data_IF_139555784269
#
_entry.id   IF_139555784269
#
_cell.length_a   1.000
_cell.length_b   1.000
_cell.length_c   1.000
_cell.angle_alpha   90.00
_cell.angle_beta   90.00
_cell.angle_gamma   90.00
#
_symmetry.space_group_name_H-M   'P 1'
#
loop_
_entity.id
_entity.type
_entity.pdbx_description
1 polymer ?
#
# COMPACT_ATOMS: atom_id res chain seq x y z
N UNK A 1 22.71 15.57 -8.21
CA UNK A 1 22.72 13.97 -8.55
C UNK A 1 20.65 14.49 -8.90
N UNK A 2 20.77 14.04 -10.02
CA UNK A 2 19.79 14.24 -10.34
C UNK A 2 18.56 12.77 -9.94
N UNK A 3 17.96 13.11 -9.30
CA UNK A 3 16.76 11.99 -8.78
C UNK A 3 16.88 10.61 -9.92
N UNK A 4 16.81 9.67 -10.23
CA UNK A 4 16.51 8.77 -10.80
C UNK A 4 15.17 8.89 -11.12
N UNK A 5 14.95 8.60 -12.29
CA UNK A 5 13.13 8.76 -12.30
C UNK A 5 12.49 7.48 -11.87
N UNK A 6 12.02 7.29 -11.41
CA UNK A 6 11.33 6.06 -10.80
C UNK A 6 10.48 5.58 -12.09
N UNK A 7 10.51 4.49 -11.62
CA UNK A 7 9.72 3.46 -13.04
C UNK A 7 7.93 3.26 -12.59
N UNK A 8 8.05 3.78 -11.52
CA UNK A 8 6.24 3.28 -10.33
C UNK A 8 5.85 4.47 -11.15
N UNK A 9 3.97 4.03 -10.85
CA UNK A 9 3.16 4.38 -11.67
C UNK A 9 2.85 5.73 -10.74
N UNK A 10 2.43 7.36 -11.16
CA UNK A 10 2.06 8.41 -11.15
C UNK A 10 0.78 8.91 -11.32
N UNK A 11 0.43 10.12 -10.25
CA UNK A 11 -0.96 9.89 -10.72
C UNK A 11 -1.94 8.96 -10.30
N UNK A 12 -1.63 8.28 -9.25
CA UNK A 12 -2.15 6.96 -8.83
C UNK A 12 -1.97 7.03 -6.80
N UNK A 13 -3.46 6.65 -6.48
CA UNK A 13 -3.35 6.18 -4.53
C UNK A 13 -2.60 4.94 -4.72
N UNK A 14 -1.71 5.15 -3.21
CA UNK A 14 -0.57 3.87 -3.29
C UNK A 14 -1.32 3.94 -1.43
N UNK A 15 -1.23 2.99 -1.22
CA UNK A 15 -1.53 2.95 0.45
C UNK A 15 -0.59 3.37 1.14
N UNK A 16 -0.29 4.36 2.37
CA UNK A 16 0.72 4.98 3.10
C UNK A 16 1.40 3.97 3.83
N UNK A 17 -0.18 4.12 5.15
CA UNK A 17 0.33 3.40 6.04
C UNK A 17 -0.76 3.03 6.62
N UNK A 18 -1.08 2.38 8.47
CA UNK A 18 -2.68 1.82 9.11
C UNK A 18 -2.51 3.31 9.65
N UNK A 19 -3.96 3.67 9.62
CA UNK A 19 -4.13 5.15 10.55
C UNK A 19 -3.89 5.23 11.82
N UNK A 20 -3.79 3.86 12.55
CA UNK A 20 -3.75 4.30 13.88
C UNK A 20 -2.05 3.99 14.31
N UNK A 21 -0.91 4.26 13.00
CA UNK A 21 0.38 4.63 13.40
C UNK A 21 0.26 6.52 13.23
N UNK A 22 -0.27 6.74 12.73
CA UNK A 22 -0.75 8.39 13.24
C UNK A 22 -1.57 8.96 14.51
N UNK A 23 -0.49 9.43 15.32
CA UNK A 23 -1.58 9.78 16.04
C UNK A 23 -1.92 11.35 16.48
N UNK A 24 -2.96 10.97 17.14
CA UNK A 24 -3.27 13.19 16.89
C UNK A 24 -2.25 13.96 17.70
N UNK A 25 -1.53 15.00 17.04
CA UNK A 25 -0.89 16.01 17.25
C UNK A 25 0.66 15.66 16.80
N UNK A 26 0.97 14.48 16.00
CA UNK A 26 1.89 14.04 15.82
C UNK A 26 2.16 13.52 14.00
N UNK A 27 3.80 13.47 13.61
CA UNK A 27 4.00 13.07 12.44
C UNK A 27 5.28 12.09 12.55
N UNK A 28 4.95 11.04 11.40
CA UNK A 28 6.20 10.56 11.05
C UNK A 28 6.47 10.71 9.43
N UNK A 29 7.83 10.73 9.25
CA UNK A 29 8.44 10.54 8.00
C UNK A 29 8.24 8.87 7.57
N UNK A 30 7.88 9.00 5.85
CA UNK A 30 7.62 8.00 5.49
C UNK A 30 8.47 8.19 3.89
N UNK A 31 8.92 7.24 3.57
CA UNK A 31 9.17 6.81 2.61
C UNK A 31 8.67 6.15 1.17
N UNK A 32 8.26 7.00 -0.09
CA UNK A 32 7.38 6.71 -0.91
C UNK A 32 7.99 6.28 -2.47
N UNK A 33 8.25 5.73 -3.46
CA UNK A 33 8.91 5.94 -4.58
C UNK A 33 9.79 6.88 -4.01
N UNK A 34 10.86 6.80 -3.39
CA UNK A 34 12.07 7.70 -3.42
C UNK A 34 12.12 8.37 -3.17
N UNK A 35 10.93 9.45 -2.42
CA UNK A 35 10.03 10.57 -2.13
C UNK A 35 10.12 10.37 -0.41
N UNK A 36 10.98 11.38 0.36
CA UNK A 36 10.21 11.40 1.64
C UNK A 36 9.26 12.30 1.66
N UNK A 37 8.47 11.68 2.85
CA UNK A 37 7.44 12.26 3.15
C UNK A 37 7.09 12.53 4.10
N UNK A 38 6.44 13.70 4.86
CA UNK A 38 6.04 13.69 6.28
C UNK A 38 4.54 13.61 6.55
N UNK A 39 4.71 12.40 7.02
CA UNK A 39 2.88 12.03 7.08
C UNK A 39 2.49 12.90 8.89
N UNK A 40 0.92 12.91 8.64
CA UNK A 40 0.69 13.96 9.96
C UNK A 40 -0.82 13.62 10.49
N UNK A 41 -0.99 13.84 11.47
CA UNK A 41 -2.55 13.60 12.31
C UNK A 41 -2.86 15.04 12.76
N UNK A 42 -3.74 15.56 12.62
CA UNK A 42 -3.65 17.25 13.70
C UNK A 42 -4.59 16.52 14.33
N UNK A 43 -4.65 17.52 15.41
CA UNK A 43 -5.54 17.73 16.70
C UNK A 43 -6.90 17.56 16.34
N UNK A 44 -7.16 17.96 15.54
CA UNK A 44 -8.74 17.92 14.79
C UNK A 44 -8.91 16.19 14.45
N UNK A 45 -7.98 15.31 14.02
CA UNK A 45 -7.66 13.93 13.77
C UNK A 45 -7.78 14.08 12.42
N UNK A 46 -7.55 14.98 11.26
CA UNK A 46 -7.45 14.97 10.11
C UNK A 46 -5.78 14.55 9.52
N UNK A 47 -5.92 13.76 8.95
CA UNK A 47 -4.77 13.27 8.22
C UNK A 47 -4.12 14.18 7.44
N UNK A 48 -3.05 14.25 6.59
CA UNK A 48 -2.48 15.28 6.21
C UNK A 48 -0.84 14.80 5.64
N UNK A 49 -0.38 14.82 4.38
CA UNK A 49 0.72 14.96 4.04
C UNK A 49 1.64 15.97 3.09
N UNK A 50 2.58 16.05 3.71
CA UNK A 50 3.78 16.97 2.90
C UNK A 50 4.91 16.62 2.61
N UNK A 51 5.63 16.90 1.44
CA UNK A 51 6.89 17.02 0.96
C UNK A 51 7.61 17.11 1.75
N UNK A 52 8.50 16.24 2.99
CA UNK A 52 9.61 16.31 4.07
C UNK A 52 10.50 16.90 3.91
N UNK A 53 10.68 18.46 2.97
CA UNK A 53 11.44 19.21 2.94
C UNK A 53 11.25 20.64 3.29
N UNK A 54 11.72 21.33 3.72
CA UNK A 54 11.50 23.10 3.76
C UNK A 54 11.69 23.92 2.49
N UNK A 55 10.98 24.46 1.62
CA UNK A 55 11.21 25.37 0.87
C UNK A 55 12.05 26.26 0.73
N UNK A 56 12.32 26.67 1.71
CA UNK A 56 13.55 27.59 2.02
C UNK A 56 15.04 27.28 1.98
N UNK A 57 15.18 26.06 2.33
CA UNK A 57 16.29 25.58 2.12
C UNK A 57 17.01 23.83 2.58
N UNK A 58 15.75 23.21 2.13
CA UNK A 58 15.85 22.02 1.78
C UNK A 58 16.09 20.98 2.99
N UNK A 59 15.89 21.71 4.18
CA UNK A 59 15.89 20.71 5.49
C UNK A 59 14.45 19.64 5.96
N UNK A 60 14.30 18.71 6.32
CA UNK A 60 13.82 18.06 6.79
C UNK A 60 12.82 18.56 7.66
N UNK A 61 11.36 18.83 7.06
CA UNK A 61 10.41 19.11 8.11
C UNK A 61 10.14 18.40 9.30
N UNK A 62 10.27 16.86 9.32
CA UNK A 62 10.04 16.22 10.52
C UNK A 62 11.18 16.35 11.80
N UNK A 63 12.71 17.06 11.01
CA UNK A 63 13.28 17.86 12.39
C UNK A 63 12.57 19.25 12.73
N UNK A 64 11.64 19.60 12.43
CA UNK A 64 10.78 19.97 13.18
C UNK A 64 9.97 20.33 14.28
N UNK A 65 9.03 21.45 14.41
CA UNK A 65 8.38 20.89 16.14
C UNK A 65 6.68 20.88 14.82
N UNK A 66 6.14 19.90 15.38
CA UNK A 66 4.77 19.92 15.27
C UNK A 66 4.08 19.93 15.95
N UNK A 67 3.27 21.67 16.34
CA UNK A 67 2.50 21.74 17.61
C UNK A 67 0.64 21.18 17.47
N UNK A 68 0.23 20.32 16.21
CA UNK A 68 -0.88 19.91 16.49
C UNK A 68 -1.60 20.62 15.25
N UNK A 69 -1.09 21.95 14.86
CA UNK A 69 -1.51 22.39 13.35
C UNK A 69 -0.69 23.47 12.67
N UNK A 70 0.01 23.41 13.42
CA UNK A 70 1.81 23.75 11.73
C UNK A 70 2.37 23.40 12.17
N UNK A 71 4.12 22.66 11.16
CA UNK A 71 5.05 22.36 11.49
C UNK A 71 6.10 23.40 10.98
N UNK A 72 6.79 24.05 12.51
CA UNK A 72 7.82 25.20 12.08
C UNK A 72 9.12 24.38 12.01
N UNK A 73 9.84 25.02 11.09
CA UNK A 73 11.10 24.50 10.66
C UNK A 73 12.04 24.71 11.71
N UNK A 74 13.02 23.73 12.01
CA UNK A 74 14.30 23.74 13.52
C UNK A 74 14.93 25.14 12.71
N UNK A 75 15.74 25.31 11.44
CA UNK A 75 16.35 26.26 10.83
C UNK A 75 16.07 27.80 10.80
N UNK A 76 15.05 27.94 10.19
CA UNK A 76 14.68 29.60 10.56
C UNK A 76 13.52 30.14 11.20
N UNK A 77 12.77 29.04 11.76
CA UNK A 77 11.52 28.86 12.57
C UNK A 77 10.30 29.19 11.06
N UNK A 78 10.46 28.78 10.02
CA UNK A 78 9.31 29.08 9.04
C UNK A 78 8.54 28.31 9.75
N UNK A 79 6.47 28.66 9.47
CA UNK A 79 5.76 27.58 9.78
C UNK A 79 4.99 27.12 8.55
N UNK A 80 4.59 26.35 8.83
CA UNK A 80 3.30 25.92 7.59
C UNK A 80 2.02 25.07 8.31
N UNK A 81 0.99 25.43 7.70
CA UNK A 81 0.15 24.66 8.09
C UNK A 81 -0.19 23.07 7.44
N UNK A 82 -1.13 22.62 7.95
CA UNK A 82 -1.12 21.28 7.37
C UNK A 82 -1.24 21.07 5.86
N UNK A 83 -1.70 21.92 5.14
CA UNK A 83 -2.01 22.36 3.04
C UNK A 83 -0.51 22.62 2.64
N UNK A 84 0.26 22.99 3.81
CA UNK A 84 1.89 23.25 3.09
C UNK A 84 1.29 24.72 2.89
N UNK A 85 1.02 25.51 3.45
CA UNK A 85 1.02 27.07 3.65
C UNK A 85 1.71 27.51 4.26
N UNK A 86 2.56 28.59 4.07
CA UNK A 86 3.66 29.39 5.13
C UNK A 86 2.42 30.35 5.69
N UNK A 87 2.93 29.68 7.45
CA UNK A 87 1.98 31.34 8.08
C UNK A 87 2.81 32.08 8.62
N UNK A 88 4.13 31.88 8.94
CA UNK A 88 4.88 32.77 9.12
C UNK A 88 6.45 32.87 8.94
N UNK A 89 6.85 33.80 8.46
CA UNK A 89 8.54 33.81 8.40
C UNK A 89 9.01 34.87 9.50
N UNK A 90 9.61 34.32 10.60
CA UNK A 90 9.78 35.49 12.23
C UNK A 90 11.13 36.12 11.96
N UNK A 91 11.57 36.23 10.81
CA UNK A 91 12.89 37.27 10.19
C UNK A 91 12.57 38.11 9.11
N UNK A 92 11.07 38.09 9.02
CA UNK A 92 10.81 39.14 7.87
C UNK A 92 10.96 40.66 8.81
N UNK A 93 11.18 41.54 8.03
CA UNK A 93 10.66 43.18 8.58
C UNK A 93 9.22 43.78 8.62
N UNK A 94 9.10 44.02 9.97
CA UNK A 94 7.74 44.57 9.78
C UNK A 94 7.24 45.19 8.56
N UNK A 95 7.66 45.70 7.83
CA UNK A 95 7.52 46.47 6.43
C UNK A 95 7.16 45.80 5.83
N UNK A 96 7.45 44.56 5.59
CA UNK A 96 7.73 44.12 3.94
C UNK A 96 6.55 43.61 3.45
N UNK A 97 6.19 43.87 2.13
CA UNK A 97 5.53 43.46 1.32
C UNK A 97 5.27 42.12 0.89
N UNK A 98 6.66 41.06 1.31
CA UNK A 98 6.22 39.82 0.85
C UNK A 98 4.50 39.16 1.72
N UNK A 99 3.84 38.40 1.01
CA UNK A 99 2.71 38.14 1.07
C UNK A 99 3.38 36.22 1.74
N UNK A 100 3.55 35.91 2.48
CA UNK A 100 3.87 34.74 2.74
C UNK A 100 3.09 33.22 2.61
N UNK A 101 1.68 33.29 2.30
CA UNK A 101 0.86 32.26 1.92
C UNK A 101 1.15 31.89 0.67
N UNK A 102 1.75 32.65 -0.25
CA UNK A 102 2.00 32.15 -1.75
C UNK A 102 3.45 31.26 -1.50
N UNK A 103 3.91 31.60 -0.40
CA UNK A 103 4.95 30.06 0.05
C UNK A 103 4.44 28.99 0.43
N UNK A 104 4.93 27.93 -0.09
CA UNK A 104 4.23 26.70 -0.09
C UNK A 104 5.20 25.68 0.10
N UNK A 105 5.24 24.58 1.16
CA UNK A 105 5.61 23.33 0.98
C UNK A 105 4.53 22.69 0.35
N UNK A 106 5.60 21.60 -0.91
CA UNK A 106 4.77 21.13 -1.17
C UNK A 106 3.74 19.76 -0.82
N UNK A 107 2.43 19.85 -1.20
CA UNK A 107 1.70 18.86 -0.19
C UNK A 107 1.23 17.75 -1.01
N UNK A 108 0.67 16.26 -0.92
CA UNK A 108 -0.05 15.28 -0.75
C UNK A 108 -1.42 15.13 -0.72
N UNK A 109 -2.05 15.05 -1.69
CA UNK A 109 -3.70 14.54 -1.23
C UNK A 109 -3.42 13.03 -0.51
N UNK A 110 -4.29 13.37 0.29
CA UNK A 110 -4.21 11.80 1.08
C UNK A 110 -5.53 12.25 1.67
N UNK A 111 -6.67 10.84 1.96
CA UNK A 111 -7.93 10.10 2.12
C UNK A 111 -7.38 9.09 3.28
N UNK A 112 -7.92 9.11 4.55
CA UNK A 112 -8.44 7.96 5.56
C UNK A 112 -9.99 7.27 4.88
N UNK A 113 -10.05 6.20 5.13
CA UNK A 113 -10.69 5.02 4.42
C UNK A 113 -10.29 3.89 5.23
N UNK A 114 -11.46 3.32 5.92
CA UNK A 114 -11.42 1.69 6.58
C UNK A 114 -10.07 1.45 7.33
N UNK A 115 -9.36 2.58 7.96
CA UNK A 115 -8.67 2.52 8.73
C UNK A 115 -7.07 2.70 8.09
N UNK A 116 -7.39 2.75 6.26
CA UNK A 116 -6.10 3.17 5.55
C UNK A 116 -5.86 4.08 5.43
N UNK A 117 -4.21 4.82 5.82
CA UNK A 117 -4.59 5.72 5.21
C UNK A 117 -3.38 6.00 3.56
N UNK A 118 -4.32 6.14 2.48
CA UNK A 118 -3.91 6.61 1.41
C UNK A 118 -3.51 7.96 0.84
N UNK A 119 -2.91 7.73 -0.06
CA UNK A 119 -1.67 9.06 -0.45
C UNK A 119 -1.80 8.72 -1.97
N UNK A 120 -2.40 10.01 -2.52
CA UNK A 120 -2.05 10.19 -3.60
C UNK A 120 -0.69 10.63 -4.37
N UNK A 121 0.71 10.31 -5.30
CA UNK A 121 1.55 10.41 -5.92
C UNK A 121 1.41 11.27 -7.21
N UNK A 122 1.26 12.27 -7.29
CA UNK A 122 1.16 13.60 -8.52
C UNK A 122 2.12 12.90 -9.27
N UNK A 123 2.16 12.87 -10.55
CA UNK A 123 3.32 13.35 -11.55
C UNK A 123 4.22 14.40 -11.61
N UNK A 124 3.32 15.71 -10.83
CA UNK A 124 3.05 16.97 -11.03
C UNK A 124 3.26 17.82 -10.24
N UNK A 125 4.11 17.68 -8.97
CA UNK A 125 3.77 18.60 -7.94
C UNK A 125 3.31 19.74 -7.55
N UNK A 126 3.58 20.91 -8.69
CA UNK A 126 2.63 21.44 -8.88
C UNK A 126 1.26 21.87 -8.96
N UNK A 127 0.28 20.41 -9.53
CA UNK A 127 -0.88 20.79 -9.22
C UNK A 127 -1.17 19.24 -8.55
N UNK A 128 -1.36 18.88 -7.86
CA UNK A 128 -1.40 17.99 -6.91
C UNK A 128 -2.88 17.69 -6.80
N UNK A 129 -3.62 19.04 -6.64
CA UNK A 129 -5.15 18.76 -6.69
C UNK A 129 -6.02 17.88 -8.10
N UNK A 130 -4.98 18.39 -8.98
CA UNK A 130 -5.66 17.68 -10.71
C UNK A 130 -5.19 16.02 -10.69
N UNK A 131 -6.52 15.77 -9.46
CA UNK A 131 -6.56 13.68 -9.43
C UNK A 131 -7.86 13.81 -9.89
N UNK A 132 -7.70 12.40 -10.42
CA UNK A 132 -8.91 11.81 -10.51
C UNK A 132 -9.44 11.28 -9.44
N UNK A 133 -10.60 11.08 -9.68
CA UNK A 133 -11.11 10.59 -8.28
C UNK A 133 -11.40 8.94 -8.56
N UNK A 134 -11.76 8.57 -9.88
CA UNK A 134 -12.25 7.44 -10.54
C UNK A 134 -11.00 6.32 -10.09
N UNK A 135 -9.88 7.02 -10.09
CA UNK A 135 -8.56 6.23 -9.79
C UNK A 135 -8.12 5.64 -8.04
N UNK A 136 -9.40 6.24 -7.49
CA UNK A 136 -9.25 5.59 -5.84
C UNK A 136 -9.64 4.29 -5.84
N UNK A 137 -8.78 3.67 -5.06
CA UNK A 137 -9.33 2.27 -5.05
C UNK A 137 -10.64 1.85 -4.23
N UNK A 138 -11.33 0.41 -5.05
CA UNK A 138 -12.48 -0.03 -4.26
C UNK A 138 -12.39 -0.82 -3.05
N UNK A 139 -12.88 -1.04 -2.24
CA UNK A 139 -12.64 -1.85 -1.11
C UNK A 139 -14.06 -2.63 -1.32
N UNK A 140 -14.17 -3.67 -0.83
CA UNK A 140 -15.47 -4.09 -0.50
C UNK A 140 -15.89 -4.83 0.99
N UNK A 141 -15.43 -3.23 1.41
CA UNK A 141 -16.29 -2.75 3.11
C UNK A 141 -16.71 -2.50 3.11
N UNK A 142 -17.75 -2.31 3.96
CA UNK A 142 -18.96 -1.50 4.50
C UNK A 142 -18.34 0.30 4.98
N UNK A 143 -18.32 1.09 5.30
CA UNK A 143 -18.09 2.67 5.41
C UNK A 143 -17.92 2.55 6.97
N UNK A 144 -18.59 1.90 7.62
CA UNK A 144 -18.28 2.08 8.98
C UNK A 144 -17.36 1.50 9.67
N UNK A 145 -16.87 -0.09 8.64
CA UNK A 145 -15.87 -1.05 8.65
C UNK A 145 -14.54 -0.41 8.90
N UNK A 146 -13.44 -0.66 9.64
CA UNK A 146 -12.16 -0.87 9.09
C UNK A 146 -11.26 -2.42 9.23
N UNK A 147 -10.52 -2.51 8.57
CA UNK A 147 -9.41 -3.53 9.17
C UNK A 147 -8.66 -3.50 10.56
N UNK A 148 -8.61 -4.47 11.21
CA UNK A 148 -8.29 -4.65 12.24
C UNK A 148 -6.72 -5.37 12.96
N UNK A 149 -6.36 -6.10 11.91
CA UNK A 149 -5.04 -6.71 11.92
C UNK A 149 -3.93 -6.18 11.09
N UNK A 150 -3.10 -5.48 11.29
CA UNK A 150 -2.11 -5.45 10.39
C UNK A 150 -0.62 -6.29 10.14
N UNK A 151 -0.12 -6.56 9.72
CA UNK A 151 1.50 -6.57 9.37
C UNK A 151 1.76 -6.22 8.18
N UNK A 152 3.00 -5.64 8.65
CA UNK A 152 4.09 -4.71 7.52
C UNK A 152 5.12 -5.73 7.66
N UNK A 153 6.03 -6.19 6.24
CA UNK A 153 7.70 -6.53 6.34
C UNK A 153 7.79 -5.75 4.94
N UNK A 154 9.18 -5.55 5.06
CA UNK A 154 9.99 -5.08 3.63
C UNK A 154 10.69 -6.15 2.66
N UNK A 155 9.96 -5.63 1.48
CA UNK A 155 10.54 -6.67 0.22
C UNK A 155 11.81 -5.86 -0.54
N UNK A 156 13.24 -7.13 -0.64
CA UNK A 156 14.36 -6.06 -1.22
C UNK A 156 13.88 -6.63 -2.60
N UNK A 157 13.11 -6.26 -3.58
CA UNK A 157 12.58 -6.51 -4.72
C UNK A 157 11.85 -4.95 -4.99
N UNK A 158 11.81 -4.76 -6.53
CA UNK A 158 11.41 -3.43 -7.05
C UNK A 158 9.43 -3.60 -6.91
N UNK A 159 8.34 -3.14 -7.29
CA UNK A 159 7.23 -3.30 -7.17
C UNK A 159 6.53 -3.88 -7.77
N UNK A 160 7.19 -3.71 -8.90
CA UNK A 160 7.02 -4.82 -10.28
C UNK A 160 7.08 -6.37 -9.64
N UNK A 161 7.95 -6.74 -9.54
CA UNK A 161 8.17 -8.02 -9.08
C UNK A 161 7.66 -9.07 -8.06
N UNK A 162 7.33 -7.11 -7.05
CA UNK A 162 6.75 -7.32 -5.98
C UNK A 162 5.34 -7.92 -6.17
N UNK A 163 4.50 -7.23 -7.10
CA UNK A 163 3.43 -7.34 -7.76
C UNK A 163 3.42 -8.76 -8.32
N UNK A 164 3.79 -9.06 -9.19
CA UNK A 164 3.67 -10.32 -10.22
C UNK A 164 3.93 -11.78 -9.22
N UNK A 165 4.90 -11.31 -8.18
CA UNK A 165 5.40 -12.61 -7.04
C UNK A 165 3.33 -13.10 -6.54
N UNK A 166 3.42 -11.67 -5.86
CA UNK A 166 1.76 -11.30 -5.22
C UNK A 166 0.46 -11.76 -5.81
N UNK A 167 0.13 -11.55 -6.97
CA UNK A 167 -0.60 -12.18 -7.68
C UNK A 167 -0.82 -13.66 -8.45
N UNK A 168 0.90 -13.81 -8.30
CA UNK A 168 1.13 -15.43 -8.90
C UNK A 168 0.09 -16.34 -7.96
N UNK A 169 -1.11 -17.42 -8.08
CA UNK A 169 -1.52 -18.94 -7.32
C UNK A 169 -0.94 -19.87 -7.45
N UNK A 170 0.38 -20.36 -8.32
CA UNK A 170 1.34 -20.94 -8.49
C UNK A 170 2.32 -21.26 -7.44
N UNK A 171 2.78 -20.04 -6.88
CA UNK A 171 3.63 -20.46 -5.75
C UNK A 171 3.43 -20.92 -4.60
N UNK A 172 1.68 -20.84 -3.89
CA UNK A 172 1.21 -21.08 -2.64
C UNK A 172 2.03 -22.06 -1.87
N UNK A 173 1.63 -23.63 -2.60
CA UNK A 173 1.90 -24.70 -2.48
C UNK A 173 3.13 -25.19 -1.97
N UNK A 174 4.37 -24.56 -2.63
CA UNK A 174 5.63 -24.42 -2.82
C UNK A 174 6.54 -23.32 -1.88
N UNK A 175 6.08 -22.40 -1.72
CA UNK A 175 6.27 -21.01 -1.01
C UNK A 175 5.90 -21.14 0.41
N UNK A 176 4.14 -21.68 0.76
CA UNK A 176 3.73 -21.81 2.17
C UNK A 176 3.89 -23.52 2.57
N UNK A 177 4.78 -23.60 2.63
CA UNK A 177 4.34 -25.22 3.41
C UNK A 177 4.61 -25.52 4.89
N UNK A 178 3.18 -25.36 4.90
CA UNK A 178 2.93 -25.43 6.38
C UNK A 178 1.67 -26.35 6.95
N UNK A 179 1.16 -27.01 7.66
CA UNK A 179 0.03 -27.89 7.56
C UNK A 179 -0.95 -27.43 6.81
N UNK A 180 -1.24 -25.95 7.02
CA UNK A 180 -2.45 -25.86 6.27
C UNK A 180 -2.77 -25.61 4.66
N UNK A 181 -1.45 -25.53 4.04
CA UNK A 181 -1.07 -26.03 3.04
C UNK A 181 -0.28 -27.56 2.56
N UNK A 182 -1.34 -28.15 1.65
CA UNK A 182 -0.99 -29.10 1.14
C UNK A 182 0.91 -29.41 0.46
N UNK A 183 1.20 -30.41 0.76
CA UNK A 183 2.29 -30.36 0.15
C UNK A 183 2.54 -30.69 -1.74
N UNK A 184 3.54 -30.32 -2.18
CA UNK A 184 3.52 -30.22 -3.27
C UNK A 184 3.11 -31.59 -4.48
N UNK A 185 3.24 -32.50 -3.60
CA UNK A 185 3.07 -33.95 -4.44
C UNK A 185 1.65 -34.35 -4.63
N UNK A 186 0.59 -33.09 -4.20
CA UNK A 186 -0.86 -33.68 -4.25
C UNK A 186 -1.26 -32.72 -5.00
N UNK A 187 -0.87 -31.68 -6.12
CA UNK A 187 -1.89 -30.94 -6.92
C UNK A 187 -2.85 -31.32 -7.32
N UNK A 188 -3.64 -30.46 -6.90
CA UNK A 188 -5.18 -30.67 -7.52
C UNK A 188 -5.60 -29.51 -8.59
N UNK A 189 -5.29 -29.61 -9.52
CA UNK A 189 -5.20 -28.33 -10.42
C UNK A 189 -7.12 -28.05 -10.74
N UNK A 190 -6.99 -26.83 -11.05
CA UNK A 190 -8.57 -26.20 -10.65
C UNK A 190 -8.71 -25.02 -11.86
N UNK A 191 -10.05 -24.88 -12.41
CA UNK A 191 -9.88 -24.11 -13.78
C UNK A 191 -10.28 -22.54 -13.08
N UNK A 192 -10.13 -21.74 -13.50
CA UNK A 192 -10.44 -20.55 -12.28
C UNK A 192 -10.46 -19.57 -13.55
N UNK A 193 -12.15 -18.94 -13.37
CA UNK A 193 -12.51 -18.02 -14.13
C UNK A 193 -11.88 -16.43 -13.81
N UNK A 194 -11.84 -15.65 -14.76
CA UNK A 194 -11.56 -14.31 -14.81
C UNK A 194 -12.17 -12.91 -15.30
N UNK A 195 -12.35 -12.19 -14.52
CA UNK A 195 -13.10 -10.44 -15.51
C UNK A 195 -11.99 -9.48 -15.35
N UNK A 196 -12.37 -8.56 -15.91
CA UNK A 196 -12.17 -6.99 -15.58
C UNK A 196 -12.69 -6.72 -14.70
N UNK A 197 -11.93 -5.92 -13.70
CA UNK A 197 -12.24 -4.84 -12.63
C UNK A 197 -11.63 -3.95 -12.23
N UNK A 198 -11.96 -2.69 -11.48
CA UNK A 198 -11.80 -1.32 -11.20
C UNK A 198 -9.99 -1.48 -10.97
N UNK A 199 -9.58 -1.12 -11.63
CA UNK A 199 -8.50 -0.69 -11.85
C UNK A 199 -7.16 -1.91 -12.02
N UNK A 200 -7.90 -3.22 -12.33
CA UNK A 200 -7.67 -4.20 -12.69
C UNK A 200 -8.23 -5.34 -13.12
N UNK A 201 -8.33 -6.60 -12.54
CA UNK A 201 -8.96 -7.73 -12.74
C UNK A 201 -9.37 -8.51 -11.59
N UNK A 202 -10.70 -9.54 -11.44
CA UNK A 202 -10.53 -10.37 -11.16
C UNK A 202 -10.66 -11.77 -11.25
N UNK A 203 -10.20 -12.61 -10.01
CA UNK A 203 -10.43 -14.21 -10.25
C UNK A 203 -12.11 -14.17 -9.37
N UNK A 204 -13.43 -14.51 -10.61
CA UNK A 204 -14.45 -14.49 -10.38
C UNK A 204 -14.93 -15.60 -8.75
N UNK A 205 -15.66 -15.43 -8.37
CA UNK A 205 -16.15 -16.09 -6.55
C UNK A 205 -16.13 -17.54 -7.28
N UNK A 206 -15.70 -18.26 -6.24
CA UNK A 206 -15.32 -19.43 -6.67
C UNK A 206 -15.50 -20.06 -5.17
N UNK A 207 -15.61 -21.86 -5.21
CA UNK A 207 -15.23 -22.42 -4.11
C UNK A 207 -13.97 -22.63 -3.92
N UNK A 208 -13.52 -22.52 -2.27
CA UNK A 208 -11.49 -22.26 -1.94
C UNK A 208 -11.29 -23.98 -2.96
N UNK A 209 -10.01 -23.43 -2.49
CA UNK A 209 -8.84 -24.62 -3.32
C UNK A 209 -9.45 -25.68 -2.05
N UNK A 210 -8.80 -27.12 -2.47
CA UNK A 210 -9.31 -28.16 -1.75
C UNK A 210 -7.59 -28.21 -1.01
N UNK A 211 -6.96 -27.46 -1.41
CA UNK A 211 -5.58 -27.55 -1.41
C UNK A 211 -5.43 -26.96 0.55
N UNK A 212 -5.90 -25.92 0.64
CA UNK A 212 -5.84 -25.03 2.20
C UNK A 212 -6.53 -26.13 3.28
N UNK A 213 -6.21 -26.58 4.44
CA UNK A 213 -7.09 -26.96 5.61
C UNK A 213 -7.47 -25.84 6.18
N UNK A 214 -6.79 -24.85 6.44
CA UNK A 214 -7.85 -23.58 7.01
C UNK A 214 -9.25 -23.41 6.84
N UNK A 215 -9.40 -23.56 5.69
CA UNK A 215 -10.74 -23.65 5.40
C UNK A 215 -11.46 -24.71 5.95
N UNK A 216 -11.05 -25.97 5.94
CA UNK A 216 -12.06 -26.81 6.87
C UNK A 216 -12.18 -26.70 7.93
N UNK A 217 -11.43 -25.54 8.88
CA UNK A 217 -11.94 -25.11 10.57
C UNK A 217 -13.42 -24.29 10.29
N UNK A 218 -13.60 -23.72 9.34
CA UNK A 218 -14.81 -22.78 9.18
C UNK A 218 -15.95 -23.78 9.26
N UNK A 219 -16.19 -25.02 8.99
CA UNK A 219 -16.91 -25.78 9.11
C UNK A 219 -18.96 -25.44 8.27
N UNK A 220 -18.51 -24.20 7.35
CA UNK A 220 -19.81 -23.86 6.83
C UNK A 220 -19.14 -23.68 5.81
N UNK A 221 -19.96 -23.54 4.49
CA UNK A 221 -20.24 -23.27 2.89
C UNK A 221 -19.05 -21.97 2.88
N UNK A 222 -18.33 -22.41 1.74
CA UNK A 222 -17.21 -21.27 1.92
C UNK A 222 -17.09 -20.69 0.39
N UNK A 223 -16.83 -19.46 -0.47
CA UNK A 223 -16.49 -19.24 -1.36
C UNK A 223 -15.91 -17.57 -0.98
N UNK A 224 -14.68 -17.52 -2.46
CA UNK A 224 -13.68 -16.68 -2.44
C UNK A 224 -13.38 -15.89 -3.54
N UNK A 225 -13.41 -14.35 -3.75
CA UNK A 225 -13.51 -13.88 -4.69
C UNK A 225 -11.73 -13.05 -4.88
N UNK A 226 -10.92 -13.24 -5.42
CA UNK A 226 -9.55 -12.46 -5.56
C UNK A 226 -9.79 -11.24 -6.75
N UNK A 227 -9.79 -10.31 -6.02
CA UNK A 227 -9.38 -9.09 -6.80
C UNK A 227 -7.44 -8.18 -7.05
N UNK A 228 -7.31 -7.50 -8.03
CA UNK A 228 -6.02 -7.28 -7.32
C UNK A 228 -6.54 -5.60 -8.62
N UNK A 229 -5.70 -4.85 -8.10
CA UNK A 229 -6.11 -3.24 -8.56
C UNK A 229 -4.15 -2.32 -8.82
N UNK A 230 -4.22 -1.87 -9.87
CA UNK A 230 -2.70 -0.98 -9.63
C UNK A 230 -3.10 -0.05 -8.79
N UNK A 231 -2.01 0.28 -7.88
CA UNK A 231 -0.89 -0.27 -8.36
C UNK A 231 -0.08 -1.23 -7.82
N UNK A 232 -0.53 -1.82 -6.82
CA UNK A 232 -0.42 -3.41 -5.73
C UNK A 232 -1.46 -3.31 -4.71
N UNK A 233 -2.65 -3.49 -4.94
CA UNK A 233 -3.94 -3.68 -4.28
C UNK A 233 -3.86 -4.93 -4.38
N UNK A 234 -4.25 -6.18 -3.81
CA UNK A 234 -4.59 -7.11 -3.99
C UNK A 234 -5.96 -7.63 -2.52
N UNK A 235 -7.15 -8.17 -3.00
CA UNK A 235 -8.00 -8.13 -2.00
C UNK A 235 -8.63 -10.11 -2.55
N UNK A 236 -8.58 -10.77 -1.46
CA UNK A 236 -8.81 -11.94 -1.04
C UNK A 236 -10.32 -11.67 -0.37
N UNK A 237 -11.74 -12.17 -0.70
CA UNK A 237 -12.84 -11.45 0.00
C UNK A 237 -13.85 -13.22 0.17
N UNK A 238 -13.04 -13.46 1.51
CA UNK A 238 -13.69 -14.93 1.46
C UNK A 238 -15.35 -14.57 2.41
N UNK A 239 -16.24 -15.70 1.93
CA UNK A 239 -17.70 -15.22 2.49
C UNK A 239 -17.56 -16.89 3.44
N UNK A 240 -18.26 -16.70 4.34
CA UNK A 240 -18.46 -18.11 5.59
C UNK A 240 -19.85 -18.10 5.98
N UNK A 241 -20.81 -18.68 4.96
CA UNK A 241 -22.36 -18.20 5.37
C UNK A 241 -22.42 -16.82 5.38
N UNK A 242 -22.69 -16.60 6.49
CA UNK A 242 -22.80 -14.92 6.63
C UNK A 242 -22.30 -14.24 7.06
N UNK A 243 -20.61 -14.44 7.21
CA UNK A 243 -19.86 -13.74 7.64
C UNK A 243 -18.43 -13.61 6.30
N UNK A 244 -18.10 -11.99 6.70
CA UNK A 244 -17.10 -12.13 5.83
C UNK A 244 -15.70 -11.78 6.17
N UNK A 245 -14.79 -12.60 5.31
CA UNK A 245 -13.17 -12.29 5.82
C UNK A 245 -12.70 -11.72 4.45
N UNK A 246 -12.07 -10.37 5.11
CA UNK A 246 -11.47 -9.67 3.91
C UNK A 246 -9.81 -10.03 4.23
N UNK A 247 -9.25 -10.36 3.17
CA UNK A 247 -7.46 -10.49 3.07
C UNK A 247 -7.14 -9.23 2.30
N UNK A 248 -6.33 -8.13 2.88
CA UNK A 248 -6.11 -6.96 1.54
C UNK A 248 -4.20 -7.26 1.78
N UNK A 249 -3.96 -7.25 0.74
CA UNK A 249 -1.73 -7.23 0.65
C UNK A 249 -2.18 -5.71 -0.33
N UNK A 250 -1.65 -4.71 0.38
CA UNK A 250 -0.58 -3.88 -0.58
C UNK A 250 0.94 -3.57 -0.90
N UNK A 251 1.08 -3.58 -1.99
CA UNK A 251 2.45 -3.27 -2.32
C UNK A 251 2.77 -1.35 -2.47
N UNK A 252 3.38 -1.05 -1.52
CA UNK A 252 3.85 0.12 -1.47
C UNK A 252 5.56 0.26 -2.36
N UNK A 253 6.01 0.85 -3.28
CA UNK A 253 7.35 0.84 -3.35
C UNK A 253 8.04 2.23 -2.67
N UNK A 254 9.10 1.90 -1.61
CA UNK A 254 9.92 2.16 -1.07
C UNK A 254 11.08 3.29 -1.58
N UNK A 255 11.51 2.48 -2.70
CA UNK A 255 12.12 2.98 -3.85
C UNK A 255 12.93 1.87 -5.14
N UNK A 256 13.20 2.53 -6.17
CA UNK A 256 13.18 1.33 -7.04
C UNK A 256 13.50 -0.46 -6.90
N UNK A 257 14.26 -0.32 -5.49
CA UNK A 257 14.92 -1.63 -5.23
C UNK A 257 14.30 -2.69 -4.15
N UNK A 258 13.59 -1.76 -3.25
CA UNK A 258 12.74 -1.60 -2.01
C UNK A 258 11.02 -1.52 -2.33
N UNK A 259 10.18 -2.61 -2.04
CA UNK A 259 8.80 -2.68 -1.41
C UNK A 259 8.30 -2.68 -0.24
N UNK A 260 7.36 -2.59 0.31
CA UNK A 260 7.07 -2.90 1.22
C UNK A 260 5.69 -3.12 1.51
N UNK A 261 5.16 -4.27 1.81
CA UNK A 261 3.64 -5.48 1.82
C UNK A 261 3.17 -5.02 3.34
N UNK A 262 2.54 -5.04 3.11
CA UNK A 262 1.19 -4.39 4.60
C UNK A 262 -0.06 -5.36 4.25
N UNK A 263 -0.05 -6.32 4.78
CA UNK A 263 -1.13 -7.02 5.00
C UNK A 263 -2.07 -6.61 5.90
N UNK A 264 -3.46 -6.86 5.45
CA UNK A 264 -4.51 -6.21 6.46
C UNK A 264 -5.90 -7.20 6.66
N UNK A 265 -6.17 -7.78 7.66
CA UNK A 265 -6.81 -8.85 7.73
C UNK A 265 -9.08 -7.77 8.74
N UNK A 266 -9.61 -8.18 8.40
CA UNK A 266 -11.04 -7.35 8.25
C UNK A 266 -11.63 -9.09 8.29
N UNK A 267 -12.38 -8.94 9.52
CA UNK A 267 -13.80 -10.33 9.38
C UNK A 267 -14.56 -9.42 10.86
N UNK A 268 -15.77 -9.86 10.68
CA UNK A 268 -17.22 -9.68 11.40
C UNK A 268 -17.41 -10.72 12.07
N UNK A 269 -16.42 -12.22 12.07
CA UNK A 269 -16.31 -13.54 13.03
C UNK A 269 -16.53 -12.81 14.42
N UNK A 270 -17.48 -12.99 15.17
CA UNK A 270 -17.35 -12.76 16.23
C UNK A 270 -16.24 -13.23 17.39
N UNK A 271 -15.71 -14.68 17.17
CA UNK A 271 -14.87 -14.99 17.77
C UNK A 271 -13.30 -15.08 17.78
N UNK A 272 -13.26 -14.01 16.46
CA UNK A 272 -12.13 -14.05 15.55
C UNK A 272 -11.23 -13.15 17.11
N UNK A 273 -11.86 -12.42 17.36
CA UNK A 273 -11.39 -11.14 18.49
C UNK A 273 -10.52 -11.31 19.88
N UNK A 274 -11.03 -12.49 19.84
CA UNK A 274 -10.09 -13.69 21.28
C UNK A 274 -8.86 -14.43 20.38
N UNK A 275 -8.61 -14.62 18.83
CA UNK A 275 -7.85 -15.58 18.42
C UNK A 275 -6.51 -14.29 17.65
N UNK A 276 -7.20 -13.19 17.99
CA UNK A 276 -5.86 -11.94 17.61
C UNK A 276 -4.46 -12.47 16.88
N UNK A 277 -4.11 -12.71 18.20
CA UNK A 277 -2.74 -12.53 18.53
C UNK A 277 -2.17 -14.10 18.03
N UNK A 278 -3.00 -15.34 17.68
CA UNK A 278 -2.51 -16.45 17.02
C UNK A 278 -2.73 -16.09 15.36
N UNK A 279 -3.77 -15.32 15.33
CA UNK A 279 -3.41 -15.01 13.76
C UNK A 279 -2.82 -14.38 13.47
N UNK A 280 -2.40 -13.39 14.31
CA UNK A 280 -1.33 -12.08 13.64
C UNK A 280 0.06 -13.06 13.85
N UNK A 281 0.51 -14.18 14.43
CA UNK A 281 1.96 -15.35 14.22
C UNK A 281 1.41 -15.79 12.50
N UNK A 282 0.08 -16.26 12.39
CA UNK A 282 -0.16 -17.27 11.61
C UNK A 282 -0.11 -16.12 10.22
N UNK A 283 -0.62 -14.92 10.24
CA UNK A 283 -0.04 -13.96 8.86
C UNK A 283 1.19 -13.47 8.92
N UNK A 284 1.99 -13.12 9.82
CA UNK A 284 3.03 -12.64 10.19
C UNK A 284 4.36 -13.95 9.36
N UNK A 285 4.03 -14.53 9.76
CA UNK A 285 4.59 -16.15 9.33
C UNK A 285 4.72 -16.31 7.70
N UNK A 286 3.23 -16.26 7.45
CA UNK A 286 2.56 -16.54 5.95
C UNK A 286 3.44 -15.66 4.97
N UNK A 287 3.65 -13.99 5.67
CA UNK A 287 4.19 -13.55 4.42
C UNK A 287 5.79 -13.25 4.92
N UNK A 288 6.49 -13.83 5.85
CA UNK A 288 7.60 -14.24 6.05
C UNK A 288 8.68 -14.96 4.94
N UNK A 289 7.52 -15.62 4.57
CA UNK A 289 7.64 -16.72 3.58
C UNK A 289 8.03 -16.07 2.29
N UNK A 290 6.75 -15.36 1.80
CA UNK A 290 7.05 -14.77 0.55
C UNK A 290 8.50 -13.52 0.65
N UNK A 291 8.63 -12.88 1.73
CA UNK A 291 9.88 -12.36 1.72
C UNK A 291 11.44 -12.67 1.55
N UNK A 292 11.00 -14.22 2.23
CA UNK A 292 12.56 -15.01 1.94
C UNK A 292 12.73 -15.43 0.48
N UNK A 293 11.91 -15.64 -0.03
CA UNK A 293 11.52 -15.60 -1.52
C UNK A 293 12.23 -15.09 -1.69
N UNK A 294 11.71 -13.90 -2.05
CA UNK A 294 12.23 -12.36 -2.14
C UNK A 294 13.34 -12.15 -2.05
N UNK A 295 14.29 -12.40 -0.84
CA UNK A 295 15.24 -12.19 -1.37
C UNK A 295 16.17 -13.15 -1.89
N UNK A 296 16.04 -14.42 -2.30
CA UNK A 296 16.27 -15.51 -3.24
C UNK A 296 16.44 -14.68 -4.81
N UNK A 297 15.16 -14.26 -4.74
CA UNK A 297 15.22 -13.56 -5.98
C UNK A 297 15.84 -12.84 -6.58
N UNK A 298 16.18 -11.95 -5.26
CA UNK A 298 16.78 -10.26 -5.73
C UNK A 298 18.53 -11.01 -6.09
N UNK A 299 18.95 -12.05 -5.27
CA UNK A 299 20.04 -12.41 -5.86
C UNK A 299 20.25 -12.86 -7.45
N UNK A 300 19.17 -13.32 -8.05
CA UNK A 300 19.00 -14.20 -9.51
C UNK A 300 18.89 -12.83 -9.79
N UNK A 301 17.86 -11.26 -9.54
CA UNK A 301 17.94 -10.90 -11.04
C UNK A 301 18.94 -9.70 -10.96
N UNK A 302 19.94 -9.72 -9.79
CA UNK A 302 21.56 -8.76 -9.95
C UNK A 302 21.79 -9.16 -10.94
N UNK A 303 21.93 -10.47 -11.77
CA UNK A 303 22.67 -11.26 -13.19
C UNK A 303 21.46 -10.29 -14.31
N UNK A 304 20.76 -9.42 -13.81
CA UNK A 304 20.29 -9.21 -15.07
C UNK A 304 19.37 -10.36 -16.07
N UNK A 305 18.48 -11.43 -15.46
CA UNK A 305 18.45 -12.24 -16.42
C UNK A 305 16.77 -12.21 -17.04
N UNK A 306 16.46 -12.84 -18.26
CA UNK A 306 15.62 -12.69 -19.07
C UNK A 306 14.54 -13.28 -18.39
N UNK A 307 13.35 -12.36 -18.24
CA UNK A 307 12.46 -13.53 -17.44
C UNK A 307 11.68 -14.02 -18.49
N UNK A 308 10.71 -15.15 -17.91
CA UNK A 308 9.98 -15.92 -19.00
C UNK A 308 8.92 -15.60 -18.43
N UNK A 309 7.75 -15.02 -19.27
CA UNK A 309 6.48 -15.43 -19.17
C UNK A 309 5.69 -16.51 -19.96
N UNK A 310 5.29 -17.35 -19.22
CA UNK A 310 4.84 -18.59 -20.06
C UNK A 310 3.20 -18.23 -20.44
N UNK A 311 2.44 -19.19 -20.89
CA UNK A 311 1.30 -18.79 -21.36
C UNK A 311 0.30 -18.60 -19.96
N UNK A 312 -0.57 -19.35 -19.19
CA UNK A 312 -1.69 -20.04 -18.57
C UNK A 312 -1.08 -19.63 -17.04
N UNK A 313 0.16 -20.02 -16.88
CA UNK A 313 0.75 -19.79 -15.60
C UNK A 313 1.17 -18.36 -15.03
N UNK A 314 1.12 -17.61 -16.10
CA UNK A 314 1.83 -16.26 -15.84
C UNK A 314 0.49 -15.81 -16.42
N UNK A 315 -0.26 -15.68 -16.64
CA UNK A 315 -1.34 -14.48 -17.14
C UNK A 315 -1.56 -13.52 -16.57
N UNK A 316 -2.27 -13.98 -15.31
CA UNK A 316 -2.00 -12.72 -14.43
C UNK A 316 -0.82 -11.41 -14.54
N UNK A 317 0.42 -12.08 -14.12
CA UNK A 317 1.32 -10.99 -14.50
C UNK A 317 1.36 -10.54 -16.32
N UNK A 318 1.20 -11.12 -17.05
CA UNK A 318 0.86 -10.89 -18.56
C UNK A 318 -0.25 -9.56 -18.31
N UNK A 319 -1.30 -9.44 -17.60
CA UNK A 319 -2.65 -8.85 -17.62
C UNK A 319 -2.27 -7.61 -16.53
N UNK A 320 -1.45 -7.55 -15.46
CA UNK A 320 -0.96 -6.50 -14.73
C UNK A 320 0.35 -5.83 -15.80
N UNK A 321 1.27 -6.12 -16.67
CA UNK A 321 1.61 -5.25 -17.82
C UNK A 321 1.37 -4.72 -18.57
N UNK A 322 -0.02 -5.47 -19.14
CA UNK A 322 -1.10 -4.71 -19.78
C UNK A 322 -1.80 -3.42 -19.70
N UNK A 323 -2.34 -3.43 -18.28
CA UNK A 323 -2.73 -2.32 -17.32
C UNK A 323 -1.81 -1.38 -17.09
N UNK A 324 -1.04 -2.20 -16.72
CA UNK A 324 0.20 -0.81 -16.22
C UNK A 324 0.17 -0.36 -17.57
N UNK A 325 1.00 -0.74 -18.47
CA UNK A 325 1.15 0.04 -20.02
C UNK A 325 0.11 0.68 -20.75
N UNK A 326 -1.23 0.41 -20.34
CA UNK A 326 -2.15 1.00 -20.66
C UNK A 326 -2.18 2.47 -19.81
N UNK A 327 -2.03 2.55 -18.61
CA UNK A 327 -2.24 3.49 -17.38
C UNK A 327 -0.96 4.72 -17.79
N UNK A 328 0.02 3.84 -17.60
CA UNK A 328 0.91 5.08 -18.52
C UNK A 328 1.21 5.91 -19.73
N UNK A 329 0.40 5.45 -20.63
CA UNK A 329 -0.02 6.15 -22.14
C UNK A 329 -1.06 7.14 -21.76
N UNK A 330 -2.21 6.64 -20.74
CA UNK A 330 -3.35 7.88 -20.73
C UNK A 330 -2.99 9.02 -20.02
#
# INVERSE_FOLDING_TARGET
MKASKSNNLRNIWYMACHGSVLKKGATIEKEIDSEKILLGRDEKGKVFALKNQCPHRGIPLTYGKFDGCEIQCCYHGWRFKTDGTCSKIPTLPPNSKLDVTKVRAPYYPVREVHGLVMIYLPKDMRYPEDMNESLFPQFPLATDKSFDLVTAKPMDCSLDHSVIGLIDPAHVPFVHQSWFFRKSDNLKLKEKNFAPSHLGFKMVRHAPSKNSAAYKILKKEQTTEISFQIPGIRIEHIKVGENDILIMTTLTPVNEHKTELTQFIYTDIKWFKYLRPIFYRFADKFIQQDVDVFKKLKEGLNNNPPLMLMGDPDMQAKWYNAIRTRYEKS
#
